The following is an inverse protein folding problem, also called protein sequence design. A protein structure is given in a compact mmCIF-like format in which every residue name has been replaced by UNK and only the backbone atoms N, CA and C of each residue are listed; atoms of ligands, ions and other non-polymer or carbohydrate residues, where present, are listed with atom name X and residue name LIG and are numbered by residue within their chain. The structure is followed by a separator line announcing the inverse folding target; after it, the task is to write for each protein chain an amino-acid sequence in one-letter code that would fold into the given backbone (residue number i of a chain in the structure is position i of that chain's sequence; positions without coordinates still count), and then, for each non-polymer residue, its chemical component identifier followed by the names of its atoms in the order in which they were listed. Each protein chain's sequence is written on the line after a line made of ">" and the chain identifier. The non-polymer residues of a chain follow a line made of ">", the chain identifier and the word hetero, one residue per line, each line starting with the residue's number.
data_IF_682080289491
#
_entry.id   IF_682080289491
#
_cell.length_a   1.000
_cell.length_b   1.000
_cell.length_c   1.000
_cell.angle_alpha   90.00
_cell.angle_beta   90.00
_cell.angle_gamma   90.00
#
_symmetry.space_group_name_H-M   'P 1'
#
loop_
_entity.id
_entity.type
_entity.pdbx_description
1 polymer ?
#
# COMPACT_ATOMS: atom_id res chain seq x y z
N UNK A 1 15.79 -13.95 -24.06
CA UNK A 1 15.84 -13.12 -23.30
C UNK A 1 14.76 -11.87 -24.04
N UNK A 2 13.28 -12.27 -23.47
CA UNK A 2 12.08 -11.06 -24.06
C UNK A 2 12.40 -10.19 -23.55
N UNK A 3 12.74 -8.87 -23.71
CA UNK A 3 12.84 -7.14 -23.40
C UNK A 3 11.53 -6.94 -23.92
N UNK A 4 10.45 -6.01 -22.78
CA UNK A 4 9.60 -5.49 -23.00
C UNK A 4 9.34 -4.14 -24.04
N UNK A 5 8.99 -3.93 -24.93
CA UNK A 5 9.08 -2.58 -25.26
C UNK A 5 8.39 -1.44 -24.47
N UNK A 6 7.25 -1.98 -23.96
CA UNK A 6 6.72 -1.05 -23.00
C UNK A 6 7.29 -0.23 -21.38
N UNK A 7 8.31 -1.34 -21.69
CA UNK A 7 9.60 -0.51 -20.10
C UNK A 7 10.56 -0.03 -21.11
N UNK A 8 11.50 -0.28 -21.88
CA UNK A 8 12.06 0.73 -23.13
C UNK A 8 10.85 2.27 -23.22
N UNK A 9 10.15 2.54 -23.52
CA UNK A 9 9.19 3.46 -23.85
C UNK A 9 8.79 4.04 -22.13
N UNK A 10 8.66 3.13 -20.93
CA UNK A 10 8.13 3.64 -19.58
C UNK A 10 10.00 4.10 -19.50
N UNK A 11 10.75 4.05 -19.54
CA UNK A 11 12.32 4.73 -19.03
C UNK A 11 12.42 5.56 -19.77
N UNK A 12 12.16 5.52 -20.90
CA UNK A 12 12.34 6.64 -22.10
C UNK A 12 11.53 8.06 -21.58
N UNK A 13 10.29 7.52 -21.19
CA UNK A 13 9.41 8.81 -20.96
C UNK A 13 9.86 9.76 -19.19
N UNK A 14 10.38 8.74 -18.53
CA UNK A 14 10.92 9.11 -16.93
C UNK A 14 12.02 10.14 -17.32
N UNK A 15 11.98 11.03 -16.24
CA UNK A 15 12.48 12.16 -15.88
C UNK A 15 14.49 11.46 -16.13
N UNK A 16 15.32 12.85 -17.03
CA UNK A 16 16.32 12.28 -16.97
C UNK A 16 17.23 11.67 -16.00
N UNK A 17 17.28 11.78 -14.63
CA UNK A 17 17.76 11.75 -13.50
C UNK A 17 17.60 10.40 -13.12
N UNK A 18 16.30 10.10 -13.25
CA UNK A 18 15.63 8.83 -13.44
C UNK A 18 16.16 7.38 -14.38
N UNK A 19 16.24 8.15 -15.46
CA UNK A 19 16.61 7.15 -16.68
C UNK A 19 17.93 6.17 -16.57
N UNK A 20 18.71 6.88 -16.15
CA UNK A 20 20.26 5.55 -16.14
C UNK A 20 19.99 4.43 -14.65
N UNK A 21 18.97 5.21 -13.61
CA UNK A 21 18.66 4.25 -12.32
C UNK A 21 18.06 3.05 -12.95
N UNK A 22 16.84 3.41 -13.90
CA UNK A 22 15.97 2.48 -14.06
C UNK A 22 16.65 1.17 -15.12
N UNK A 23 17.87 1.71 -15.66
CA UNK A 23 18.56 1.11 -16.78
C UNK A 23 19.36 -0.30 -16.20
N UNK A 24 19.82 0.28 -15.04
CA UNK A 24 21.08 -0.05 -14.42
C UNK A 24 19.68 -1.10 -13.48
N UNK A 25 18.71 -1.03 -13.01
CA UNK A 25 17.92 -1.72 -12.24
C UNK A 25 17.28 -2.82 -12.98
N UNK A 26 16.98 -2.91 -14.32
CA UNK A 26 16.25 -3.46 -15.13
C UNK A 26 17.88 -4.74 -15.48
N UNK A 27 18.76 -4.06 -15.96
CA UNK A 27 20.15 -5.28 -16.43
C UNK A 27 20.51 -5.76 -14.97
N UNK A 28 20.63 -5.22 -14.07
CA UNK A 28 20.93 -5.87 -12.37
C UNK A 28 19.48 -7.24 -12.59
N UNK A 29 18.39 -6.75 -12.69
CA UNK A 29 17.67 -7.91 -12.53
C UNK A 29 17.50 -9.00 -13.45
N UNK A 30 17.97 -8.76 -15.06
CA UNK A 30 18.26 -9.77 -15.74
C UNK A 30 19.46 -10.72 -15.26
N UNK A 31 20.93 -9.58 -15.21
CA UNK A 31 21.91 -10.38 -14.88
C UNK A 31 21.88 -11.41 -13.95
N UNK A 32 20.56 -10.83 -12.94
CA UNK A 32 20.46 -11.41 -11.55
C UNK A 32 19.79 -13.03 -11.93
N UNK A 33 18.52 -12.94 -12.52
CA UNK A 33 17.58 -13.57 -12.71
C UNK A 33 17.35 -13.85 -14.13
N UNK A 34 18.13 -14.43 -15.19
CA UNK A 34 18.07 -14.50 -16.62
C UNK A 34 17.06 -15.44 -17.58
N UNK A 35 15.90 -15.83 -16.75
CA UNK A 35 14.39 -16.11 -16.89
C UNK A 35 13.55 -15.03 -16.62
N UNK A 36 14.03 -14.15 -15.75
CA UNK A 36 12.94 -13.24 -15.61
C UNK A 36 11.82 -12.81 -16.95
N UNK A 37 10.59 -12.65 -16.55
CA UNK A 37 9.52 -12.02 -17.66
C UNK A 37 9.02 -10.64 -16.67
N UNK A 38 9.33 -9.78 -17.91
CA UNK A 38 8.63 -8.37 -18.30
C UNK A 38 7.22 -8.07 -18.04
N UNK A 39 6.82 -7.09 -17.59
CA UNK A 39 5.50 -6.52 -17.57
C UNK A 39 5.25 -5.66 -17.06
N UNK A 40 4.14 -4.47 -17.46
CA UNK A 40 3.82 -3.79 -17.43
C UNK A 40 2.22 -3.78 -15.99
N UNK A 41 2.17 -3.76 -14.87
CA UNK A 41 1.53 -3.90 -13.58
C UNK A 41 1.14 -2.64 -13.04
N UNK A 42 0.06 -1.89 -12.67
CA UNK A 42 -0.52 -0.32 -12.41
C UNK A 42 0.84 0.20 -12.70
N UNK A 43 0.68 0.16 -13.96
CA UNK A 43 1.41 1.54 -14.89
C UNK A 43 3.09 1.81 -14.53
N UNK A 44 3.33 0.47 -13.71
CA UNK A 44 4.73 0.60 -13.70
C UNK A 44 5.51 -0.90 -14.46
N UNK A 45 7.15 -0.87 -14.25
CA UNK A 45 7.54 -1.91 -14.91
C UNK A 45 7.45 -3.06 -13.60
N UNK A 46 7.59 -3.79 -14.05
CA UNK A 46 7.31 -5.20 -12.91
C UNK A 46 7.70 -6.62 -13.59
N UNK A 47 8.67 -7.48 -12.77
CA UNK A 47 9.45 -8.16 -13.09
C UNK A 47 9.07 -9.32 -12.36
N UNK A 48 8.64 -10.14 -13.25
CA UNK A 48 8.19 -11.87 -12.85
C UNK A 48 8.90 -13.44 -12.72
N UNK A 49 8.84 -13.62 -12.28
CA UNK A 49 9.47 -15.14 -12.31
C UNK A 49 8.85 -16.32 -11.41
N UNK A 50 8.84 -17.56 -11.83
CA UNK A 50 8.25 -18.57 -11.40
C UNK A 50 6.67 -18.61 -11.28
N UNK A 51 6.32 -17.90 -12.26
CA UNK A 51 4.84 -17.56 -12.37
C UNK A 51 4.42 -16.19 -10.78
N UNK A 52 5.32 -16.00 -10.15
CA UNK A 52 5.14 -14.93 -9.36
C UNK A 52 5.73 -13.69 -8.87
N UNK A 53 5.40 -12.43 -8.91
CA UNK A 53 5.91 -11.19 -8.91
C UNK A 53 7.43 -11.24 -7.82
N UNK A 54 8.53 -11.12 -8.77
CA UNK A 54 9.73 -10.59 -8.39
C UNK A 54 9.89 -9.30 -7.62
N UNK A 55 10.21 -8.40 -8.44
CA UNK A 55 9.87 -6.86 -7.94
C UNK A 55 9.43 -6.40 -9.09
N UNK A 56 10.26 -4.56 -8.51
CA UNK A 56 9.16 -3.55 -9.21
C UNK A 56 10.12 -2.21 -9.42
N UNK A 57 9.71 -1.72 -10.12
CA UNK A 57 11.05 -0.11 -10.23
C UNK A 57 9.63 0.78 -10.60
N UNK A 58 9.80 1.92 -9.69
CA UNK A 58 8.87 2.90 -10.57
C UNK A 58 9.35 4.42 -10.34
N UNK A 59 9.58 5.50 -11.58
CA UNK A 59 9.65 6.75 -11.51
C UNK A 59 8.71 8.39 -11.30
N UNK A 60 9.21 8.73 -10.30
CA UNK A 60 8.48 9.79 -9.87
C UNK A 60 9.28 11.13 -10.28
N UNK A 61 8.39 11.82 -10.07
CA UNK A 61 9.38 13.62 -10.23
C UNK A 61 10.37 13.28 -9.56
N UNK A 62 11.36 13.37 -8.04
CA UNK A 62 12.03 13.53 -7.86
C UNK A 62 13.11 12.40 -6.89
N UNK A 63 12.57 11.26 -7.76
CA UNK A 63 13.08 10.14 -7.03
C UNK A 63 12.96 8.69 -7.85
N UNK A 64 13.00 7.69 -7.73
CA UNK A 64 12.99 6.19 -8.29
C UNK A 64 13.01 5.65 -7.03
N UNK A 65 11.80 4.32 -6.87
CA UNK A 65 11.52 3.47 -6.07
C UNK A 65 11.91 2.43 -6.66
N UNK A 66 12.74 1.06 -6.05
CA UNK A 66 12.98 -0.33 -6.33
C UNK A 66 12.06 -1.37 -4.87
N UNK A 67 11.40 -1.78 -5.42
CA UNK A 67 11.07 -3.10 -4.29
C UNK A 67 10.94 -4.49 -5.15
N UNK A 68 11.07 -5.37 -3.88
CA UNK A 68 10.61 -6.80 -3.63
C UNK A 68 9.16 -6.94 -3.57
N UNK A 69 8.45 -7.75 -4.02
CA UNK A 69 7.44 -8.66 -3.66
C UNK A 69 7.68 -9.10 -2.24
N UNK A 70 8.21 -9.88 -2.09
CA UNK A 70 8.49 -10.26 -0.30
C UNK A 70 9.39 -9.87 0.47
N UNK A 71 9.49 -8.45 0.34
CA UNK A 71 10.67 -7.40 1.26
C UNK A 71 10.67 -7.94 2.40
N UNK A 72 10.03 -8.09 3.12
CA UNK A 72 10.36 -8.94 4.68
C UNK A 72 11.40 -10.38 4.74
N UNK A 73 11.40 -10.97 3.51
CA UNK A 73 11.82 -12.40 3.24
C UNK A 73 13.16 -11.87 2.71
N UNK A 74 13.41 -10.94 2.04
CA UNK A 74 14.55 -10.88 0.80
C UNK A 74 15.46 -9.62 1.63
N UNK A 75 14.93 -8.55 2.22
CA UNK A 75 15.47 -7.84 2.68
C UNK A 75 15.09 -7.55 4.12
N UNK A 76 14.41 -7.93 5.10
CA UNK A 76 14.37 -7.70 6.43
C UNK A 76 13.39 -6.77 6.94
N UNK A 77 12.65 -6.90 8.24
CA UNK A 77 11.77 -5.99 8.53
C UNK A 77 12.30 -4.67 8.80
N UNK A 78 13.29 -4.09 8.99
CA UNK A 78 14.04 -2.87 9.48
C UNK A 78 14.06 -1.98 8.07
N UNK A 79 13.61 -2.18 7.02
CA UNK A 79 14.53 -1.45 6.32
C UNK A 79 13.22 -0.82 5.57
N UNK A 80 11.84 -1.24 5.47
CA UNK A 80 10.99 -0.65 4.81
C UNK A 80 10.14 0.42 5.34
N UNK A 81 10.85 1.56 4.39
CA UNK A 81 10.35 2.82 4.76
C UNK A 81 8.61 3.36 4.35
N UNK A 82 7.64 3.72 4.70
CA UNK A 82 6.17 3.55 4.16
C UNK A 82 6.18 3.76 2.76
N UNK A 83 5.82 2.87 2.22
CA UNK A 83 5.55 3.05 0.89
C UNK A 83 5.95 2.84 -0.27
N UNK A 84 7.43 3.24 -0.02
CA UNK A 84 8.78 3.58 -1.02
C UNK A 84 9.46 2.37 -1.73
N UNK A 85 8.75 1.36 -2.05
CA UNK A 85 10.02 0.21 -2.15
C UNK A 85 10.71 -0.22 -0.94
N UNK A 86 11.56 -0.73 -1.51
CA UNK A 86 12.84 -1.69 -0.59
C UNK A 86 13.71 -0.87 0.18
N UNK A 87 14.24 0.58 -0.69
CA UNK A 87 15.04 1.22 -0.12
C UNK A 87 15.01 2.56 -0.38
N UNK A 88 13.74 2.94 0.04
CA UNK A 88 13.39 4.24 0.12
C UNK A 88 13.04 5.21 -1.55
N UNK A 89 13.31 6.61 -0.64
CA UNK A 89 13.52 7.34 -1.80
C UNK A 89 14.83 7.35 -2.52
N UNK A 90 14.80 7.10 -3.93
CA UNK A 90 16.33 7.15 -4.40
C UNK A 90 16.23 8.53 -5.39
N UNK A 91 17.21 9.29 -5.43
CA UNK A 91 17.76 10.73 -6.59
C UNK A 91 18.82 10.09 -7.05
N UNK A 92 19.74 8.89 -6.79
CA UNK A 92 21.17 9.03 -7.37
C UNK A 92 21.54 7.49 -7.35
N UNK A 93 22.20 7.08 -8.69
CA UNK A 93 22.69 5.52 -8.20
C UNK A 93 23.42 5.10 -6.85
N UNK A 94 23.87 6.11 -6.80
CA UNK A 94 24.67 6.08 -4.97
C UNK A 94 23.68 5.75 -3.74
N UNK A 95 22.19 6.21 -4.04
CA UNK A 95 21.35 5.86 -3.12
C UNK A 95 21.10 4.21 -3.53
N UNK A 96 21.32 3.29 -4.49
CA UNK A 96 21.15 2.27 -4.43
C UNK A 96 21.85 1.54 -3.70
N UNK A 97 21.83 0.10 -3.04
CA UNK A 97 22.54 -0.81 -3.06
C UNK A 97 23.68 -1.19 -3.70
N UNK A 98 25.33 -1.45 -3.34
CA UNK A 98 26.16 -2.04 -3.64
C UNK A 98 25.60 -3.11 -4.86
N UNK A 99 25.88 -3.21 -5.99
CA UNK A 99 25.53 -4.22 -7.34
C UNK A 99 25.66 -5.90 -6.71
N UNK A 100 27.10 -6.26 -6.06
CA UNK A 100 26.50 -7.62 -5.37
C UNK A 100 25.75 -7.53 -4.61
N UNK A 101 25.23 -6.75 -3.71
CA UNK A 101 23.87 -6.55 -2.82
C UNK A 101 22.91 -7.05 -3.42
N UNK A 102 22.42 -5.97 -4.33
CA UNK A 102 21.38 -6.05 -5.22
C UNK A 102 21.18 -7.72 -6.24
N UNK A 103 22.38 -8.06 -6.76
CA UNK A 103 22.05 -9.41 -7.28
C UNK A 103 21.54 -10.71 -6.35
N UNK A 104 22.55 -10.14 -4.85
CA UNK A 104 22.16 -11.40 -4.25
C UNK A 104 20.67 -11.48 -3.76
N UNK A 105 20.19 -10.14 -3.42
CA UNK A 105 19.03 -10.51 -3.05
C UNK A 105 17.72 -10.49 -3.97
N UNK A 106 18.21 -10.27 -5.30
CA UNK A 106 17.63 -10.93 -6.18
C UNK A 106 16.92 -12.41 -6.41
N UNK A 107 18.29 -13.04 -6.85
CA UNK A 107 18.65 -14.54 -6.34
C UNK A 107 17.80 -14.57 -5.46
N UNK A 108 17.61 -14.53 -4.21
CA UNK A 108 16.85 -14.65 -3.18
C UNK A 108 15.27 -14.50 -3.38
N UNK A 109 14.75 -13.17 -4.23
CA UNK A 109 13.65 -13.20 -4.53
C UNK A 109 13.33 -13.95 -5.36
N UNK A 110 13.89 -14.55 -6.47
CA UNK A 110 14.00 -15.80 -7.13
C UNK A 110 13.36 -16.99 -6.81
N UNK A 111 14.40 -17.43 -5.95
CA UNK A 111 14.41 -18.64 -5.24
C UNK A 111 13.38 -18.94 -4.38
N UNK A 112 13.15 -17.72 -3.68
CA UNK A 112 11.02 -17.73 -2.74
C UNK A 112 10.20 -18.13 -4.03
N UNK A 113 10.43 -17.58 -4.71
CA UNK A 113 9.12 -17.81 -5.80
C UNK A 113 9.36 -19.05 -6.40
N UNK A 114 10.77 -19.60 -6.67
CA UNK A 114 10.74 -21.12 -7.17
C UNK A 114 10.13 -21.94 -6.23
N UNK A 115 10.50 -21.99 -4.68
CA UNK A 115 10.24 -22.22 -3.82
C UNK A 115 8.57 -22.13 -3.34
N UNK A 116 7.83 -21.66 -4.23
CA UNK A 116 6.58 -21.57 -3.70
C UNK A 116 6.06 -20.72 -2.36
N UNK A 117 6.74 -19.65 -2.03
CA UNK A 117 6.94 -19.08 -0.72
C UNK A 117 6.19 -17.96 -0.88
N UNK A 118 4.99 -17.80 0.01
CA UNK A 118 4.03 -16.66 0.14
C UNK A 118 4.58 -15.68 0.79
N UNK A 119 4.38 -14.53 -0.01
CA UNK A 119 4.72 -13.14 0.74
C UNK A 119 4.07 -13.18 1.63
N UNK A 120 4.58 -12.91 3.46
CA UNK A 120 3.71 -12.70 4.22
C UNK A 120 2.96 -11.68 4.15
N UNK A 121 1.71 -11.79 4.98
CA UNK A 121 0.62 -10.92 4.86
C UNK A 121 0.76 -10.14 5.72
N UNK A 122 0.98 -8.90 4.79
CA UNK A 122 1.08 -7.68 5.66
C UNK A 122 0.13 -7.46 6.75
N UNK A 123 0.00 -7.57 8.26
CA UNK A 123 -0.33 -7.85 9.22
C UNK A 123 -0.71 -5.87 9.25
N UNK A 124 -1.42 -5.32 8.82
CA UNK A 124 -1.73 -3.86 8.81
C UNK A 124 -1.34 -3.78 10.45
N UNK A 125 -1.09 -3.41 11.61
CA UNK A 125 -1.17 -3.33 12.70
C UNK A 125 -2.10 -2.76 12.63
N UNK A 126 -3.48 -3.00 14.10
CA UNK A 126 -4.65 -2.72 14.17
C UNK A 126 -4.77 -1.32 14.40
N UNK A 127 -5.13 -0.42 14.03
CA UNK A 127 -4.85 1.22 14.39
C UNK A 127 -5.79 0.95 15.72
N UNK A 128 -5.44 2.04 16.31
CA UNK A 128 -5.79 2.23 17.72
C UNK A 128 -7.38 2.04 17.46
N UNK A 129 -8.48 1.78 19.01
CA UNK A 129 -9.61 2.04 18.51
C UNK A 129 -10.10 3.41 18.01
N UNK A 130 -10.75 3.94 17.39
CA UNK A 130 -11.17 5.49 16.70
C UNK A 130 -11.84 6.11 18.24
N UNK A 131 -11.17 7.30 19.11
CA UNK A 131 -11.56 7.99 19.80
C UNK A 131 -12.48 8.55 19.77
N UNK A 132 -13.74 8.32 20.20
CA UNK A 132 -15.62 9.17 19.45
C UNK A 132 -15.25 10.39 20.26
N UNK A 133 -15.93 11.76 19.32
CA UNK A 133 -15.38 12.51 19.85
C UNK A 133 -16.64 12.98 20.83
N UNK A 134 -16.48 14.45 21.69
CA UNK A 134 -17.48 14.26 22.94
C UNK A 134 -18.96 14.68 22.36
N UNK A 135 -19.35 14.96 21.60
CA UNK A 135 -20.89 15.89 21.00
C UNK A 135 -21.41 14.19 20.35
N UNK A 136 -20.84 13.36 19.70
CA UNK A 136 -21.08 11.87 19.52
C UNK A 136 -21.23 11.38 20.64
N UNK A 137 -20.42 11.18 21.74
CA UNK A 137 -20.58 10.49 22.98
C UNK A 137 -22.06 10.94 23.61
N UNK A 138 -22.12 12.50 23.64
CA UNK A 138 -23.33 13.04 24.24
C UNK A 138 -24.47 12.94 23.54
N UNK A 139 -24.51 12.94 22.19
CA UNK A 139 -25.74 12.54 21.63
C UNK A 139 -26.17 10.66 21.69
N UNK A 140 -25.24 9.76 21.66
CA UNK A 140 -25.23 8.22 22.13
C UNK A 140 -26.31 8.08 23.31
N UNK A 141 -25.39 8.97 24.40
CA UNK A 141 -25.98 9.17 25.60
C UNK A 141 -27.75 9.22 25.97
N UNK A 142 -27.88 9.96 25.12
CA UNK A 142 -29.53 10.39 24.72
C UNK A 142 -30.29 9.15 23.70
N UNK A 143 -29.38 8.09 23.44
CA UNK A 143 -30.26 7.30 22.46
C UNK A 143 -29.85 5.86 22.66
N UNK A 144 -30.43 4.93 23.57
CA UNK A 144 -29.65 4.24 24.38
C UNK A 144 -29.92 2.91 22.95
N UNK A 145 -30.65 2.72 22.01
CA UNK A 145 -30.38 2.03 20.66
C UNK A 145 -29.26 2.19 20.48
N UNK A 146 -28.98 3.48 19.37
CA UNK A 146 -27.32 3.45 19.14
C UNK A 146 -26.82 3.51 19.84
N UNK A 147 -26.44 3.52 21.10
CA UNK A 147 -25.11 3.23 21.98
C UNK A 147 -25.09 1.98 22.49
N UNK A 148 -25.67 1.09 22.28
CA UNK A 148 -25.99 -0.28 22.28
C UNK A 148 -25.05 -0.78 21.37
N UNK A 149 -25.59 -0.35 20.02
CA UNK A 149 -25.23 -0.99 18.63
C UNK A 149 -24.03 -0.28 18.35
N UNK A 150 -23.88 1.09 18.70
CA UNK A 150 -21.94 1.74 18.51
C UNK A 150 -21.31 0.70 19.24
N UNK A 151 -21.50 0.81 20.74
CA UNK A 151 -20.86 -0.15 21.62
C UNK A 151 -20.30 -1.43 21.09
N UNK A 152 -21.27 -2.29 20.19
CA UNK A 152 -21.70 -3.64 19.53
C UNK A 152 -20.54 -3.73 18.36
N UNK A 153 -20.35 -2.44 17.37
CA UNK A 153 -19.80 -2.56 16.73
C UNK A 153 -18.48 -2.65 16.52
N UNK A 154 -17.69 -3.35 15.33
CA UNK A 154 -16.14 -3.68 15.58
C UNK A 154 -15.41 -2.53 15.31
N UNK A 155 -13.69 -2.01 15.27
CA UNK A 155 -13.30 -0.98 16.14
C UNK A 155 -13.01 -0.14 14.41
N UNK A 156 -13.62 -1.24 13.45
CA UNK A 156 -13.66 -0.68 11.84
C UNK A 156 -14.88 0.44 11.45
N UNK A 157 -15.89 -0.33 12.00
CA UNK A 157 -17.11 0.64 11.80
C UNK A 157 -17.25 1.61 12.68
N UNK A 158 -16.94 1.84 14.07
CA UNK A 158 -16.70 3.04 14.76
C UNK A 158 -16.00 4.10 14.13
N UNK A 159 -14.99 3.41 13.17
CA UNK A 159 -13.81 4.49 12.89
C UNK A 159 -14.60 5.25 11.86
N UNK A 160 -15.46 4.55 11.00
CA UNK A 160 -16.24 4.78 9.56
C UNK A 160 -17.16 6.57 10.05
N UNK A 161 -17.72 5.77 11.07
CA UNK A 161 -18.82 6.86 11.30
C UNK A 161 -17.76 8.34 12.02
N UNK A 162 -17.08 7.61 13.35
CA UNK A 162 -15.85 8.93 13.87
C UNK A 162 -15.51 9.54 12.74
N UNK A 163 -14.62 8.99 11.52
CA UNK A 163 -14.04 10.02 10.67
C UNK A 163 -14.87 10.78 9.98
N UNK A 164 -16.36 10.33 9.03
CA UNK A 164 -17.23 10.91 8.44
C UNK A 164 -17.71 11.75 9.08
N UNK A 165 -18.32 12.27 10.69
CA UNK A 165 -18.13 13.58 11.61
C UNK A 165 -17.02 14.35 11.96
N UNK A 166 -16.38 13.44 12.10
CA UNK A 166 -14.97 15.30 12.21
C UNK A 166 -14.39 15.31 10.84
N UNK A 167 -14.86 14.78 9.76
CA UNK A 167 -14.12 15.81 8.13
C UNK A 167 -14.97 16.57 8.18
N UNK A 168 -16.25 17.02 8.66
CA UNK A 168 -16.99 18.01 8.30
C UNK A 168 -16.43 19.40 8.99
N UNK A 169 -15.87 20.28 7.98
CA UNK A 169 -15.19 21.30 8.04
C UNK A 169 -16.35 22.25 8.63
N UNK A 170 -17.93 22.42 8.34
CA UNK A 170 -18.85 23.30 8.84
C UNK A 170 -19.57 22.71 9.85
N UNK A 171 -19.98 23.23 10.49
CA UNK A 171 -20.55 22.86 12.35
C UNK A 171 -22.35 22.64 11.75
N UNK A 172 -22.68 23.26 11.03
CA UNK A 172 -23.91 22.78 10.25
C UNK A 172 -24.03 21.33 9.77
N UNK A 173 -23.15 21.06 8.86
CA UNK A 173 -22.36 19.88 8.43
C UNK A 173 -22.32 18.87 9.14
N UNK A 174 -21.56 19.33 10.35
CA UNK A 174 -21.61 17.87 11.58
C UNK A 174 -22.27 17.50 12.11
N UNK A 175 -23.48 18.98 12.49
CA UNK A 175 -24.30 18.69 13.16
C UNK A 175 -25.62 17.74 12.21
N UNK A 176 -26.14 17.82 11.37
CA UNK A 176 -26.83 16.93 10.32
C UNK A 176 -25.98 15.71 10.50
N UNK A 177 -24.19 15.07 10.19
CA UNK A 177 -23.93 14.02 9.98
C UNK A 177 -24.02 13.37 11.43
N UNK A 178 -24.07 13.73 12.75
CA UNK A 178 -24.35 13.37 13.78
C UNK A 178 -25.63 13.06 14.29
N UNK A 179 -26.51 13.81 13.94
CA UNK A 179 -28.05 13.49 13.94
C UNK A 179 -28.59 12.11 13.01
N UNK A 180 -27.86 11.95 11.68
CA UNK A 180 -27.92 11.04 10.74
C UNK A 180 -27.46 9.91 11.54
N UNK A 181 -26.15 10.08 11.77
CA UNK A 181 -25.49 8.88 12.40
C UNK A 181 -25.76 7.72 13.90
N UNK A 182 -26.78 8.84 14.81
CA UNK A 182 -27.20 8.50 16.00
C UNK A 182 -28.64 7.61 15.20
N UNK A 183 -29.52 8.32 14.30
CA UNK A 183 -30.60 7.46 13.59
C UNK A 183 -30.50 6.26 12.75
N UNK A 184 -28.99 6.36 12.10
CA UNK A 184 -28.48 4.55 11.56
C UNK A 184 -28.39 3.97 12.41
N UNK A 185 -27.26 4.17 13.96
CA UNK A 185 -27.24 3.24 15.04
C UNK A 185 -27.90 3.12 15.18
N UNK A 186 -29.30 3.56 15.93
CA UNK A 186 -30.28 3.06 16.49
C UNK A 186 -31.35 2.04 15.52
N UNK A 187 -31.25 1.99 14.14
CA UNK A 187 -31.81 1.20 13.68
C UNK A 187 -30.32 -0.08 12.97
N UNK A 188 -29.61 -0.05 13.66
CA UNK A 188 -28.82 -1.26 13.89
C UNK A 188 -27.26 -1.14 12.51
N UNK A 189 -27.68 0.19 11.70
CA UNK A 189 -26.82 0.28 10.38
C UNK A 189 -25.73 0.70 10.91
N UNK A 190 -24.44 -0.11 9.37
CA UNK A 190 -22.95 0.61 9.50
C UNK A 190 -23.10 1.49 8.82
N UNK A 191 -22.33 2.70 8.74
CA UNK A 191 -21.95 3.86 7.69
C UNK A 191 -21.83 4.03 6.52
N UNK A 192 -21.66 2.51 5.75
CA UNK A 192 -21.86 2.27 4.26
C UNK A 192 -23.13 1.71 4.14
N UNK A 193 -23.87 1.05 5.33
CA UNK A 193 -25.31 0.04 4.40
C UNK A 193 -25.51 0.47 3.56
N UNK A 194 -25.76 1.10 2.82
CA UNK A 194 -26.22 1.47 1.69
C UNK A 194 -25.54 0.26 0.11
N UNK A 195 -24.35 0.65 0.47
CA UNK A 195 -23.18 0.16 -0.14
C UNK A 195 -23.04 -1.89 -0.13
N UNK A 196 -23.32 -2.35 1.29
CA UNK A 196 -23.13 -3.87 1.60
C UNK A 196 -23.83 -4.76 0.46
N UNK A 197 -24.42 -4.39 -0.66
CA UNK A 197 -25.72 -5.34 -1.34
C UNK A 197 -25.18 -4.96 -2.86
N UNK A 198 -23.91 -3.88 -3.03
CA UNK A 198 -23.36 -4.34 -4.02
C UNK A 198 -21.81 -4.93 -4.78
#
# INVERSE_FOLDING_TARGET
>A
MAFDPRIDDYIQSAAAFAQPMLVHIRDTVHQACPQVEETIKWGMPTFMHAGGILCGMAAFKQHVSFGYWKHALVVGDGSAQEGMGSYGKMASLKDLPPKKTLLARIRKAAKLNEDGVKAPAQRKGAKPPPQAPDDLVAALRKNKAAQATYEAFPPSCKREYVEWITEANREETRAKRLAQAVEWMAEGKRRNWKYENC
#
